data_IF_421749909671
#
_entry.id   IF_421749909671
#
_cell.length_a   1.000
_cell.length_b   1.000
_cell.length_c   1.000
_cell.angle_alpha   90.00
_cell.angle_beta   90.00
_cell.angle_gamma   90.00
#
_symmetry.space_group_name_H-M   'P 1'
#
loop_
_entity.id
_entity.type
_entity.pdbx_description
1 polymer ?
#
# COMPACT_ATOMS: atom_id res chain seq x y z
N UNK A 1 -4.53 15.23 -8.55
CA UNK A 1 -5.06 16.87 -7.85
C UNK A 1 -6.97 16.07 -7.20
N UNK A 2 -7.43 15.14 -8.13
CA UNK A 2 -9.05 14.37 -7.96
C UNK A 2 -9.28 14.45 -6.40
N UNK A 3 -7.76 13.66 -5.50
CA UNK A 3 -8.49 13.10 -3.97
C UNK A 3 -8.60 14.01 -3.11
N UNK A 4 -8.57 15.33 -3.59
CA UNK A 4 -8.72 16.25 -2.34
C UNK A 4 -9.75 17.03 -2.46
N UNK A 5 -10.29 17.13 -3.84
CA UNK A 5 -11.35 17.42 -4.27
C UNK A 5 -12.58 17.54 -3.05
N UNK A 6 -12.74 16.49 -2.44
CA UNK A 6 -14.18 16.24 -1.57
C UNK A 6 -13.83 16.77 0.02
N UNK A 7 -12.34 16.97 -0.11
CA UNK A 7 -12.49 17.73 1.34
C UNK A 7 -12.67 19.18 1.25
N UNK A 8 -11.88 19.82 0.80
CA UNK A 8 -12.14 21.23 0.03
C UNK A 8 -13.79 21.58 0.03
N UNK A 9 -14.11 20.61 -1.02
CA UNK A 9 -15.51 20.95 -0.98
C UNK A 9 -16.28 21.25 0.25
N UNK A 10 -16.06 20.29 1.45
CA UNK A 10 -16.85 19.77 2.58
C UNK A 10 -16.21 20.85 3.11
N UNK A 11 -15.12 21.24 3.36
CA UNK A 11 -14.78 22.58 3.98
C UNK A 11 -15.12 23.81 3.58
N UNK A 12 -15.95 23.71 2.38
CA UNK A 12 -15.86 25.38 1.98
C UNK A 12 -17.92 25.34 2.89
N UNK A 13 -18.43 23.94 2.13
CA UNK A 13 -19.89 24.40 2.77
C UNK A 13 -19.61 24.62 4.11
N UNK A 14 -18.93 24.17 5.36
CA UNK A 14 -18.75 24.18 6.35
C UNK A 14 -18.58 25.76 6.90
N UNK A 15 -17.32 26.35 5.59
CA UNK A 15 -17.06 27.69 6.10
C UNK A 15 -18.45 28.99 5.48
N UNK A 16 -19.17 28.42 4.46
CA UNK A 16 -20.17 28.98 3.73
C UNK A 16 -21.19 29.10 4.53
N UNK A 17 -21.45 27.77 5.32
CA UNK A 17 -22.98 27.99 6.73
C UNK A 17 -22.17 28.68 7.70
N UNK A 18 -21.14 29.35 8.14
CA UNK A 18 -20.98 30.09 9.40
C UNK A 18 -20.14 31.06 8.95
N UNK A 19 -20.75 31.66 7.45
CA UNK A 19 -20.13 33.12 7.00
C UNK A 19 -18.13 33.27 7.40
N UNK A 20 -17.98 32.07 7.67
CA UNK A 20 -16.37 32.13 7.44
C UNK A 20 -15.36 32.34 6.39
N UNK A 21 -14.68 32.79 6.64
CA UNK A 21 -13.40 32.84 5.18
C UNK A 21 -12.60 31.61 5.19
N UNK A 22 -12.38 31.01 3.96
CA UNK A 22 -12.07 29.98 3.93
C UNK A 22 -10.70 29.83 3.69
N UNK A 23 -10.02 30.85 3.62
CA UNK A 23 -8.25 31.17 3.49
C UNK A 23 -7.51 31.64 4.74
N UNK A 24 -7.99 31.66 5.78
CA UNK A 24 -7.64 32.15 6.90
C UNK A 24 -7.09 30.76 7.33
N UNK A 25 -6.07 30.97 8.15
CA UNK A 25 -4.75 30.42 9.06
C UNK A 25 -5.71 30.27 10.14
N UNK A 26 -6.70 29.69 10.67
CA UNK A 26 -7.13 29.11 12.18
C UNK A 26 -7.25 27.84 11.97
N UNK A 27 -6.40 27.44 13.16
CA UNK A 27 -6.24 25.43 13.22
C UNK A 27 -7.55 25.16 14.37
N UNK A 28 -8.22 26.25 14.84
CA UNK A 28 -9.49 26.04 16.08
C UNK A 28 -10.38 26.08 14.77
N UNK A 29 -10.49 26.57 13.90
CA UNK A 29 -11.48 25.68 12.73
C UNK A 29 -11.43 24.89 12.36
N UNK A 30 -9.89 24.25 12.09
CA UNK A 30 -9.91 23.09 11.35
C UNK A 30 -10.20 21.99 12.18
N UNK A 31 -9.59 22.38 13.26
CA UNK A 31 -9.98 21.08 14.28
C UNK A 31 -11.81 21.11 14.33
N UNK A 32 -12.37 22.02 14.82
CA UNK A 32 -13.84 22.15 14.49
C UNK A 32 -14.61 21.65 13.11
N UNK A 33 -13.97 21.76 11.94
CA UNK A 33 -14.56 21.05 11.07
C UNK A 33 -14.38 19.35 11.08
N UNK A 34 -12.98 18.82 11.13
CA UNK A 34 -12.30 17.80 11.25
C UNK A 34 -13.51 17.03 12.31
N UNK A 35 -14.01 17.73 13.80
CA UNK A 35 -14.77 17.02 14.60
C UNK A 35 -16.59 16.61 14.01
N UNK A 36 -16.91 17.89 13.54
CA UNK A 36 -18.03 17.98 12.94
C UNK A 36 -18.16 16.88 12.02
N UNK A 37 -16.81 16.44 11.21
CA UNK A 37 -16.78 15.50 10.01
C UNK A 37 -16.32 14.25 11.05
N UNK A 38 -16.26 14.08 11.85
CA UNK A 38 -15.87 12.79 12.75
C UNK A 38 -17.21 12.45 13.51
N UNK A 39 -18.20 13.42 14.12
CA UNK A 39 -19.69 12.87 14.15
C UNK A 39 -20.26 12.21 13.47
N UNK A 40 -20.45 13.30 12.03
CA UNK A 40 -21.00 12.89 10.79
C UNK A 40 -20.61 10.99 10.11
N UNK A 41 -19.37 10.52 10.97
CA UNK A 41 -18.94 8.97 10.49
C UNK A 41 -17.91 9.02 9.85
N UNK A 42 -17.61 9.76 9.59
CA UNK A 42 -15.55 10.16 8.89
C UNK A 42 -15.22 8.81 9.47
N UNK A 43 -14.45 8.33 8.69
CA UNK A 43 -13.14 7.34 9.10
C UNK A 43 -11.98 7.96 9.36
N UNK A 44 -11.00 7.49 10.19
CA UNK A 44 -10.03 8.46 10.28
C UNK A 44 -8.83 8.61 8.70
N UNK A 45 -8.97 7.71 7.78
CA UNK A 45 -8.77 7.63 6.87
C UNK A 45 -8.99 8.97 5.88
N UNK A 46 -10.36 9.23 5.77
CA UNK A 46 -11.36 10.03 5.26
C UNK A 46 -10.54 11.12 6.17
N UNK A 47 -10.58 12.11 7.59
CA UNK A 47 -10.23 12.68 8.39
C UNK A 47 -8.99 13.42 7.65
N UNK A 48 -7.94 12.29 7.88
CA UNK A 48 -6.53 12.61 7.41
C UNK A 48 -6.46 12.95 5.98
N UNK A 49 -6.99 12.33 4.76
CA UNK A 49 -7.31 13.17 3.94
C UNK A 49 -7.66 14.21 3.91
N UNK A 50 -9.02 14.96 4.20
CA UNK A 50 -9.11 16.25 4.49
C UNK A 50 -7.93 17.39 5.24
N UNK A 51 -7.43 16.58 6.19
CA UNK A 51 -6.58 17.17 6.62
C UNK A 51 -5.40 17.84 5.98
N UNK A 52 -4.62 16.68 4.86
CA UNK A 52 -3.97 16.73 4.17
C UNK A 52 -4.52 17.95 3.00
N UNK A 53 -5.62 17.72 2.51
CA UNK A 53 -6.17 18.72 1.59
C UNK A 53 -6.40 20.20 1.98
N UNK A 54 -6.29 20.16 3.27
CA UNK A 54 -6.51 21.55 4.46
C UNK A 54 -5.13 22.49 4.11
N UNK A 55 -3.59 21.03 4.70
CA UNK A 55 -2.88 21.77 4.59
C UNK A 55 -2.18 21.86 3.62
N UNK A 56 -2.57 21.53 2.46
CA UNK A 56 -2.33 22.23 0.58
C UNK A 56 -2.75 22.82 0.36
N UNK A 57 -3.81 23.73 1.28
CA UNK A 57 -4.91 24.92 0.88
C UNK A 57 -4.07 26.10 2.09
N UNK A 58 -4.09 25.63 3.00
CA UNK A 58 -4.42 26.59 4.24
C UNK A 58 -2.26 26.77 4.48
N UNK A 59 -1.84 25.91 4.69
CA UNK A 59 -0.68 25.73 5.52
C UNK A 59 -0.30 24.36 5.46
N UNK A 60 1.10 24.17 5.47
CA UNK A 60 1.57 22.34 5.81
C UNK A 60 2.19 22.55 7.85
N UNK A 61 1.62 24.13 7.83
CA UNK A 61 1.75 23.76 9.54
C UNK A 61 0.56 23.23 10.38
N UNK A 62 -0.91 22.94 9.32
CA UNK A 62 -1.86 22.05 9.91
C UNK A 62 -1.74 20.74 10.23
N UNK A 63 -0.39 19.78 9.44
CA UNK A 63 -0.25 18.86 9.69
C UNK A 63 0.42 18.63 10.90
N UNK A 64 1.38 19.85 11.56
CA UNK A 64 2.49 19.56 12.32
C UNK A 64 1.77 19.90 13.70
N UNK A 65 0.62 20.63 13.68
CA UNK A 65 -0.43 21.31 14.85
C UNK A 65 -0.36 20.31 15.97
N UNK A 66 0.25 20.91 17.27
CA UNK A 66 -0.03 19.62 17.98
C UNK A 66 -1.12 19.44 18.57
N UNK A 67 -2.38 20.28 18.38
CA UNK A 67 -3.75 19.98 18.80
C UNK A 67 -4.44 18.90 17.39
N UNK A 68 -4.28 19.16 16.50
CA UNK A 68 -4.51 18.49 15.37
C UNK A 68 -4.10 17.15 15.18
N UNK A 69 -2.45 17.15 16.20
CA UNK A 69 -2.51 15.97 16.07
C UNK A 69 -2.32 14.90 17.33
N UNK A 70 -2.72 15.84 18.40
CA UNK A 70 -3.82 15.43 19.53
C UNK A 70 -5.54 14.91 19.30
N UNK A 71 -5.83 15.31 18.48
CA UNK A 71 -7.13 14.87 17.99
C UNK A 71 -7.14 13.83 17.15
N UNK A 72 -6.50 13.34 16.40
CA UNK A 72 -5.90 12.02 15.49
C UNK A 72 -5.63 10.95 16.52
N UNK A 73 -4.69 11.32 17.65
CA UNK A 73 -4.82 10.34 18.46
C UNK A 73 -5.72 9.90 18.98
N UNK A 74 -6.58 10.97 19.35
CA UNK A 74 -7.87 10.81 19.83
C UNK A 74 -9.12 10.29 19.47
N UNK A 75 -9.01 10.33 18.05
CA UNK A 75 -9.81 9.83 17.33
C UNK A 75 -9.18 8.12 16.96
N UNK A 76 -8.48 8.01 16.58
CA UNK A 76 -7.36 6.21 16.55
C UNK A 76 -7.67 5.75 17.95
N UNK A 77 -7.96 6.26 19.31
CA UNK A 77 -8.58 5.68 20.63
C UNK A 77 -9.88 5.24 20.46
N UNK A 78 -10.93 6.27 19.76
CA UNK A 78 -12.20 6.33 19.89
C UNK A 78 -12.78 4.92 19.03
N UNK A 79 -12.09 5.03 17.49
CA UNK A 79 -12.47 4.07 16.57
C UNK A 79 -11.09 3.49 16.33
N UNK A 80 -10.50 2.41 17.28
CA UNK A 80 -9.39 1.75 16.13
C UNK A 80 -9.62 1.19 14.96
N UNK A 81 -8.56 1.70 14.43
CA UNK A 81 -8.74 1.24 12.69
C UNK A 81 -8.45 -0.29 12.94
N UNK A 82 -8.86 -1.27 13.00
CA UNK A 82 -8.95 -2.69 12.76
C UNK A 82 -8.14 -3.13 11.65
N UNK A 83 -7.85 -4.11 11.41
CA UNK A 83 -7.35 -4.36 10.13
C UNK A 83 -8.09 -5.22 9.73
N UNK A 84 -7.89 -5.44 8.64
CA UNK A 84 -9.34 -5.57 7.24
C UNK A 84 -9.51 -7.48 7.55
N UNK A 85 -8.43 -8.01 8.15
CA UNK A 85 -7.84 -9.49 8.28
C UNK A 85 -7.75 -9.83 10.04
N UNK A 86 -8.88 -10.42 10.37
CA UNK A 86 -8.45 -11.05 11.95
C UNK A 86 -7.39 -12.21 11.73
N UNK A 87 -7.41 -12.91 10.81
CA UNK A 87 -6.03 -14.13 10.76
C UNK A 87 -5.48 -13.77 8.80
N UNK A 88 -4.56 -14.45 9.04
CA UNK A 88 -3.70 -14.15 7.98
C UNK A 88 -4.52 -15.98 7.28
N UNK A 89 -3.80 -16.14 5.90
CA UNK A 89 -4.08 -17.58 5.58
C UNK A 89 -3.08 -18.29 5.64
N UNK A 90 -3.15 -19.44 5.93
CA UNK A 90 -1.90 -20.55 5.89
C UNK A 90 -1.43 -20.66 4.44
N UNK A 91 0.09 -20.33 3.97
CA UNK A 91 0.93 -21.12 2.87
C UNK A 91 1.14 -22.23 2.33
N UNK A 92 1.07 -23.14 3.73
CA UNK A 92 1.14 -24.45 3.74
C UNK A 92 0.37 -25.10 2.95
N UNK A 93 -1.05 -24.60 2.59
CA UNK A 93 -2.27 -25.25 1.77
C UNK A 93 -1.53 -25.45 0.63
N UNK A 94 -1.35 -23.76 0.00
CA UNK A 94 -0.63 -23.44 -1.19
C UNK A 94 1.02 -24.38 -1.24
N UNK A 95 1.24 -24.51 -1.13
CA UNK A 95 2.80 -24.75 -0.82
C UNK A 95 2.60 -26.56 -1.53
N UNK A 96 1.48 -27.68 -0.39
CA UNK A 96 1.26 -28.98 -0.26
C UNK A 96 0.55 -29.20 -2.15
N UNK A 97 -0.34 -27.99 -2.36
CA UNK A 97 -0.76 -28.15 -3.99
C UNK A 97 0.01 -28.17 -4.72
N UNK A 98 1.28 -27.11 -4.71
CA UNK A 98 2.05 -26.51 -5.78
C UNK A 98 3.53 -28.15 -5.60
N UNK A 99 3.19 -28.55 -4.63
CA UNK A 99 4.47 -29.71 -4.61
C UNK A 99 3.84 -31.08 -5.32
N UNK A 100 2.09 -31.03 -5.29
CA UNK A 100 1.84 -32.01 -5.49
C UNK A 100 1.90 -31.94 -7.59
N UNK A 101 1.92 -31.02 -7.86
CA UNK A 101 2.14 -30.74 -9.38
C UNK A 101 3.69 -31.07 -9.84
N UNK A 102 3.48 -32.08 -11.02
CA UNK A 102 4.72 -32.09 -11.57
C UNK A 102 4.91 -31.22 -12.70
N UNK A 103 6.41 -30.58 -12.28
CA UNK A 103 6.35 -29.46 -13.21
C UNK A 103 6.90 -29.94 -14.53
N UNK A 104 7.07 -31.28 -14.63
CA UNK A 104 7.10 -31.77 -16.24
C UNK A 104 5.96 -32.05 -16.83
N UNK A 105 5.11 -32.27 -16.52
CA UNK A 105 4.41 -33.04 -17.15
C UNK A 105 2.96 -32.32 -17.15
N UNK A 106 3.38 -31.27 -16.97
CA UNK A 106 1.88 -29.74 -16.73
C UNK A 106 2.05 -29.00 -18.04
N UNK A 107 0.53 -28.27 -18.38
CA UNK A 107 0.35 -27.23 -19.49
C UNK A 107 0.98 -25.82 -19.15
N UNK A 108 1.46 -25.41 -19.80
CA UNK A 108 2.41 -24.45 -19.68
C UNK A 108 1.38 -23.08 -18.66
N UNK A 109 0.01 -23.47 -18.76
CA UNK A 109 -0.63 -22.05 -18.33
C UNK A 109 -0.39 -22.09 -16.70
N UNK A 110 -0.38 -23.61 -16.36
CA UNK A 110 -0.44 -24.07 -15.08
C UNK A 110 1.09 -24.02 -14.35
N UNK A 111 1.80 -24.39 -15.70
CA UNK A 111 2.98 -23.73 -15.05
C UNK A 111 4.09 -22.49 -14.71
N UNK A 112 3.24 -21.86 -15.96
CA UNK A 112 3.41 -20.09 -15.68
C UNK A 112 2.55 -19.60 -14.18
N UNK A 113 1.38 -20.44 -13.89
CA UNK A 113 0.42 -20.13 -12.45
C UNK A 113 1.27 -20.68 -11.27
N UNK A 114 1.97 -21.81 -11.43
CA UNK A 114 2.61 -22.46 -10.24
C UNK A 114 3.79 -21.28 -10.40
N UNK A 115 4.92 -20.98 -11.12
CA UNK A 115 5.82 -20.51 -11.22
C UNK A 115 5.80 -18.74 -10.70
N UNK A 116 4.50 -18.04 -11.07
CA UNK A 116 3.90 -16.72 -10.30
C UNK A 116 3.48 -16.83 -8.57
N UNK A 117 3.02 -17.69 -8.96
CA UNK A 117 2.65 -17.75 -7.43
C UNK A 117 4.12 -18.19 -6.37
N UNK A 118 4.89 -19.42 -6.66
CA UNK A 118 5.91 -19.29 -5.99
C UNK A 118 7.05 -18.17 -5.87
N UNK A 119 7.32 -17.31 -7.02
CA UNK A 119 7.88 -16.27 -7.40
C UNK A 119 7.22 -15.13 -6.15
N UNK A 120 6.15 -14.82 -5.97
CA UNK A 120 4.69 -13.76 -5.46
C UNK A 120 5.20 -14.68 -3.52
N UNK A 121 5.07 -15.43 -3.34
CA UNK A 121 5.18 -16.18 -2.21
C UNK A 121 6.72 -16.42 -1.55
N UNK A 122 7.81 -16.56 -1.88
CA UNK A 122 9.21 -16.26 -2.03
C UNK A 122 9.31 -14.62 -1.85
N UNK A 123 9.36 -14.14 -2.46
CA UNK A 123 9.45 -12.25 -2.43
C UNK A 123 8.30 -11.41 -1.45
N UNK A 124 7.04 -11.75 -0.98
CA UNK A 124 6.28 -10.93 -1.04
C UNK A 124 6.11 -9.68 -1.55
N UNK A 125 6.14 -10.07 -3.20
CA UNK A 125 6.09 -8.92 -3.73
C UNK A 125 4.47 -8.39 -4.62
N UNK A 126 4.25 -7.02 -4.76
CA UNK A 126 3.26 -7.21 -5.47
C UNK A 126 3.01 -7.38 -6.75
N UNK A 127 1.88 -7.61 -7.19
CA UNK A 127 1.47 -8.09 -9.08
C UNK A 127 1.51 -7.17 -9.72
N UNK A 128 2.01 -5.94 -9.31
CA UNK A 128 2.55 -4.77 -10.08
C UNK A 128 4.08 -5.12 -10.38
N UNK A 129 4.91 -5.51 -9.53
CA UNK A 129 6.49 -5.92 -9.53
C UNK A 129 6.39 -7.07 -10.29
N UNK A 130 5.40 -7.89 -10.17
CA UNK A 130 5.52 -9.32 -10.98
C UNK A 130 5.16 -9.20 -12.13
N UNK A 131 3.97 -8.43 -12.48
CA UNK A 131 3.60 -8.02 -13.86
C UNK A 131 4.81 -7.21 -15.07
N UNK A 132 5.81 -6.60 -14.31
CA UNK A 132 6.83 -6.10 -15.07
C UNK A 132 8.45 -6.51 -15.22
N UNK A 133 8.20 -7.98 -14.73
CA UNK A 133 9.47 -9.21 -14.90
C UNK A 133 9.22 -9.08 -16.41
N UNK A 134 10.62 -8.53 -16.56
CA UNK A 134 11.37 -8.81 -17.86
C UNK A 134 12.58 -10.11 -17.88
N UNK A 135 12.17 -11.44 -19.06
CA UNK A 135 13.31 -12.50 -19.17
C UNK A 135 14.61 -11.18 -19.31
N UNK A 136 14.89 -10.57 -20.19
CA UNK A 136 16.40 -9.50 -20.34
C UNK A 136 16.85 -9.23 -19.22
N UNK A 137 16.04 -9.08 -18.29
CA UNK A 137 16.55 -8.64 -16.99
C UNK A 137 16.54 -9.52 -16.06
N UNK A 138 17.04 -11.31 -15.99
CA UNK A 138 17.21 -12.31 -15.58
C UNK A 138 18.69 -12.88 -15.58
N UNK A 139 19.31 -13.02 -14.68
CA UNK A 139 21.13 -13.16 -14.36
C UNK A 139 21.12 -14.21 -13.40
N UNK A 140 21.29 -14.83 -14.48
CA UNK A 140 22.20 -16.56 -14.07
C UNK A 140 23.52 -16.02 -13.12
N UNK A 141 23.54 -16.63 -11.67
CA UNK A 141 24.37 -16.53 -11.10
C UNK A 141 24.51 -17.99 -10.15
N UNK A 142 25.77 -18.14 -9.97
CA UNK A 142 26.21 -19.86 -8.80
C UNK A 142 25.59 -20.00 -7.93
N UNK A 143 24.98 -18.85 -7.22
CA UNK A 143 24.29 -18.90 -5.61
C UNK A 143 22.44 -19.22 -6.48
N UNK A 144 22.31 -18.45 -7.23
CA UNK A 144 20.75 -18.58 -7.67
C UNK A 144 20.73 -17.79 -9.11
N UNK A 145 18.95 -17.66 -9.01
CA UNK A 145 18.66 -15.84 -10.19
C UNK A 145 18.83 -14.80 -9.40
N UNK A 146 18.82 -13.71 -10.12
CA UNK A 146 18.66 -12.35 -10.18
C UNK A 146 17.90 -11.81 -11.06
N UNK A 147 16.91 -11.44 -10.46
CA UNK A 147 15.76 -10.57 -11.38
C UNK A 147 15.61 -8.76 -11.10
N UNK A 148 16.32 -8.41 -12.05
CA UNK A 148 16.09 -6.63 -11.75
C UNK A 148 14.89 -6.24 -12.51
N UNK A 149 14.56 -5.27 -11.89
CA UNK A 149 13.08 -4.51 -12.01
C UNK A 149 13.73 -3.02 -12.17
N UNK A 150 14.26 -2.68 -13.21
CA UNK A 150 14.49 -0.96 -13.68
C UNK A 150 12.88 -0.20 -14.16
N UNK A 151 11.89 -0.75 -13.77
CA UNK A 151 10.84 0.59 -14.16
C UNK A 151 10.17 0.82 -13.03
N UNK A 152 9.62 1.58 -13.35
CA UNK A 152 9.13 2.73 -12.10
C UNK A 152 8.05 2.26 -11.29
N UNK A 153 7.48 1.87 -10.33
CA UNK A 153 6.60 1.36 -9.93
C UNK A 153 6.02 2.17 -8.82
N UNK A 154 5.06 1.64 -8.69
CA UNK A 154 4.11 3.13 -7.76
C UNK A 154 4.42 3.24 -6.28
N UNK A 155 5.77 2.16 -5.60
CA UNK A 155 6.67 2.07 -4.68
C UNK A 155 7.62 2.82 -4.81
N UNK A 156 8.41 2.96 -6.39
CA UNK A 156 9.69 3.53 -6.45
C UNK A 156 9.48 5.10 -5.97
N UNK A 157 10.70 5.33 -4.98
CA UNK A 157 10.51 6.45 -4.35
C UNK A 157 12.06 7.61 -5.62
N UNK A 158 12.19 8.60 -5.40
CA UNK A 158 12.92 9.19 -5.96
C UNK A 158 14.67 9.00 -5.21
N UNK A 159 15.42 8.99 -5.93
CA UNK A 159 16.67 8.58 -5.55
C UNK A 159 16.87 7.52 -4.95
N UNK A 160 16.14 6.36 -4.83
CA UNK A 160 16.18 4.99 -4.54
C UNK A 160 16.76 3.48 -5.23
N UNK A 161 17.46 3.02 -4.85
CA UNK A 161 17.72 1.91 -6.26
C UNK A 161 16.12 1.26 -6.06
N UNK A 162 16.08 0.39 -7.47
CA UNK A 162 14.98 -0.24 -7.98
C UNK A 162 14.90 -1.55 -7.53
N UNK A 163 14.05 -1.98 -7.03
CA UNK A 163 13.85 -3.90 -6.60
C UNK A 163 14.63 -4.69 -7.16
N UNK A 164 15.36 -5.87 -6.32
CA UNK A 164 15.87 -6.89 -7.27
C UNK A 164 15.65 -7.95 -6.68
N UNK A 165 15.04 -9.09 -7.12
CA UNK A 165 14.51 -10.40 -6.91
C UNK A 165 15.49 -11.12 -7.08
N UNK A 166 15.86 -11.72 -5.79
CA UNK A 166 16.73 -13.08 -5.85
C UNK A 166 16.24 -14.31 -5.04
N UNK A 167 16.68 -15.10 -5.77
CA UNK A 167 16.15 -16.56 -5.58
C UNK A 167 17.25 -17.78 -5.52
N UNK A 168 17.48 -18.00 -4.29
CA UNK A 168 18.54 -19.01 -4.14
C UNK A 168 18.16 -20.37 -4.80
N UNK A 169 19.08 -21.41 -4.87
CA UNK A 169 18.86 -22.86 -5.45
C UNK A 169 18.27 -23.58 -4.13
N UNK A 170 16.67 -23.80 -4.02
CA UNK A 170 16.22 -24.42 -3.08
C UNK A 170 16.04 -25.99 -3.09
N UNK A 171 17.03 -27.01 -2.54
CA UNK A 171 17.50 -28.32 -2.66
C UNK A 171 16.67 -29.01 -1.36
N UNK A 172 15.39 -28.40 -0.79
CA UNK A 172 15.16 -29.09 0.49
C UNK A 172 13.84 -29.91 -0.15
N UNK A 173 12.97 -29.16 -1.28
CA UNK A 173 12.18 -29.94 -1.90
C UNK A 173 12.02 -28.78 -3.46
N UNK A 174 12.32 -30.00 -4.34
CA UNK A 174 12.67 -29.35 -5.64
C UNK A 174 11.43 -28.75 -6.43
N UNK A 175 10.35 -29.58 -5.80
CA UNK A 175 8.84 -29.06 -6.89
C UNK A 175 8.04 -27.88 -5.90
N UNK A 176 8.95 -27.26 -5.38
CA UNK A 176 8.22 -25.97 -5.01
C UNK A 176 9.94 -24.75 -5.08
N UNK A 177 10.74 -25.24 -5.56
CA UNK A 177 11.65 -24.48 -6.08
C UNK A 177 11.71 -23.50 -7.06
N UNK A 178 11.74 -22.21 -7.26
CA UNK A 178 11.57 -21.29 -8.61
C UNK A 178 12.21 -21.83 -9.66
N UNK A 179 13.07 -22.64 -9.43
CA UNK A 179 14.13 -21.86 -10.37
C UNK A 179 14.39 -23.43 -11.09
N UNK A 180 13.33 -24.83 -10.80
CA UNK A 180 13.44 -25.72 -11.30
C UNK A 180 12.10 -26.70 -12.06
#
# INVERSE_FOLDING_TARGET
>A
MRQYSTGLKRWWCFCASRNMDNTVRDFSRVLLFLSEEFQRGASYGTLNSYRSALAFLLSPAVAVDPDIKRFFKGIQLLRPTMPRYEASWDPQVVLKYLSSLDSNNIPLPILSQKLTTLIALATAQRLQTLSVIDVRNIIELPSGIEIKIPDRLKTSRHSTFQPILFFPHFRDNPQICVLF
#
